data_IF_339778705921
#
_entry.id   IF_339778705921
#
_cell.length_a   1.000
_cell.length_b   1.000
_cell.length_c   1.000
_cell.angle_alpha   90.00
_cell.angle_beta   90.00
_cell.angle_gamma   90.00
#
_symmetry.space_group_name_H-M   'P 1'
#
loop_
_entity.id
_entity.type
_entity.pdbx_description
1 polymer ?
#
# COMPACT_ATOMS: atom_id res chain seq x y z
N UNK A 1 -2.27 23.06 8.63
CA UNK A 1 -2.65 24.31 8.78
C UNK A 1 -1.44 25.16 9.46
N UNK A 2 -1.23 26.58 8.88
CA UNK A 2 -0.85 27.26 9.23
C UNK A 2 -1.70 28.27 10.65
N UNK A 3 -1.04 28.32 11.56
CA UNK A 3 -1.86 29.09 12.49
C UNK A 3 -1.53 30.62 12.95
N UNK A 4 -2.85 31.25 12.77
CA UNK A 4 -2.02 33.09 13.01
C UNK A 4 -1.53 32.84 14.12
N UNK A 5 -0.15 33.63 14.14
CA UNK A 5 0.33 33.61 15.63
C UNK A 5 0.06 34.90 16.16
N UNK A 6 -0.58 36.21 15.64
CA UNK A 6 -0.92 36.98 16.11
C UNK A 6 -2.07 38.09 15.70
N UNK A 7 -2.96 38.60 16.18
CA UNK A 7 -3.99 39.82 15.19
C UNK A 7 -3.80 39.98 14.29
N UNK A 8 -1.84 40.54 14.24
CA UNK A 8 -1.53 41.53 12.99
C UNK A 8 -0.55 40.44 12.13
N UNK A 9 -0.51 39.42 12.54
CA UNK A 9 -0.22 38.37 11.91
C UNK A 9 -0.24 37.26 11.21
N UNK A 10 -0.10 36.94 10.20
CA UNK A 10 -0.69 35.71 9.01
C UNK A 10 1.06 35.08 8.74
N UNK A 11 0.60 33.54 9.32
CA UNK A 11 2.01 32.54 8.30
C UNK A 11 1.23 32.74 7.28
N UNK A 12 2.62 32.67 6.27
CA UNK A 12 2.33 32.51 4.56
C UNK A 12 3.72 31.51 4.05
N UNK A 13 3.26 31.22 3.02
CA UNK A 13 4.49 30.43 2.08
C UNK A 13 5.33 31.19 1.18
N UNK A 14 6.47 31.31 1.44
CA UNK A 14 7.08 31.97 0.33
C UNK A 14 7.01 31.10 -0.60
N UNK A 15 7.20 31.43 -1.99
CA UNK A 15 6.92 30.68 -3.03
C UNK A 15 8.72 30.61 -3.82
N UNK A 16 9.21 31.32 -3.32
CA UNK A 16 10.89 31.73 -4.09
C UNK A 16 11.66 30.51 -2.90
N UNK A 17 11.65 30.33 -2.00
CA UNK A 17 12.61 29.46 -1.24
C UNK A 17 11.74 28.35 -0.49
N UNK A 18 10.40 28.30 -0.25
CA UNK A 18 9.86 27.24 0.27
C UNK A 18 9.69 26.94 1.74
N UNK A 19 9.99 28.18 2.21
CA UNK A 19 9.87 28.48 3.67
C UNK A 19 8.22 29.39 4.27
N UNK A 20 8.29 29.12 5.35
CA UNK A 20 6.64 29.48 5.96
C UNK A 20 6.94 31.03 6.96
N UNK A 21 7.04 32.15 6.30
CA UNK A 21 7.33 33.13 7.32
C UNK A 21 6.00 33.55 8.13
N UNK A 22 6.77 34.77 9.05
CA UNK A 22 5.13 35.14 10.19
C UNK A 22 5.22 36.91 9.26
N UNK A 23 4.70 37.23 8.78
CA UNK A 23 4.80 38.53 7.98
C UNK A 23 3.36 39.52 8.41
N UNK A 24 3.69 40.95 9.17
CA UNK A 24 2.29 41.89 9.40
C UNK A 24 1.59 41.68 8.10
N UNK A 25 0.22 41.60 8.49
CA UNK A 25 -0.87 41.23 7.48
C UNK A 25 -1.07 42.35 6.37
N UNK A 26 -0.48 43.68 6.88
CA UNK A 26 -0.96 44.89 6.60
C UNK A 26 0.25 45.45 5.48
N UNK A 27 1.32 44.94 5.78
CA UNK A 27 2.39 45.18 5.16
C UNK A 27 3.00 44.17 3.74
N UNK A 28 2.36 43.30 4.05
CA UNK A 28 2.76 41.74 3.33
C UNK A 28 1.92 41.54 1.89
N UNK A 29 2.61 41.87 0.84
CA UNK A 29 2.37 41.49 -0.41
C UNK A 29 2.33 40.08 -0.99
N UNK A 30 2.70 38.90 -0.10
CA UNK A 30 2.80 37.81 -0.97
C UNK A 30 0.97 37.49 -0.88
N UNK A 31 0.88 36.55 -1.67
CA UNK A 31 -1.25 36.41 -1.45
C UNK A 31 -1.08 35.32 -0.36
N UNK A 32 -1.73 35.74 0.68
CA UNK A 32 -2.00 35.04 1.67
C UNK A 32 -3.64 34.24 1.36
N UNK A 33 -3.65 33.36 1.07
CA UNK A 33 -5.15 32.36 0.86
C UNK A 33 -5.47 31.98 2.19
N UNK A 34 -6.27 32.30 3.02
CA UNK A 34 -6.79 31.67 4.14
C UNK A 34 -7.58 30.82 3.55
N UNK A 35 -7.93 29.66 4.22
CA UNK A 35 -8.52 28.25 4.32
C UNK A 35 -10.55 28.73 4.16
N UNK A 36 -10.52 30.33 5.19
CA UNK A 36 -11.93 30.61 5.36
C UNK A 36 -12.23 31.29 4.14
N UNK A 37 -11.52 31.52 2.99
CA UNK A 37 -12.02 31.63 1.78
C UNK A 37 -12.71 30.50 1.44
N UNK A 38 -12.69 29.40 1.44
CA UNK A 38 -13.39 28.42 0.28
C UNK A 38 -14.32 28.04 0.72
N UNK A 39 -14.93 29.12 2.10
CA UNK A 39 -15.78 28.37 2.51
C UNK A 39 -17.37 29.71 2.27
N UNK A 40 -16.78 30.78 1.74
CA UNK A 40 -17.42 31.71 1.14
C UNK A 40 -17.81 32.00 -0.41
N UNK A 41 -17.53 30.82 -0.85
CA UNK A 41 -17.74 30.96 -2.82
C UNK A 41 -18.99 30.54 -3.18
N UNK A 42 -20.36 30.48 -2.34
CA UNK A 42 -21.14 30.30 -2.68
C UNK A 42 -21.94 30.76 -1.66
N UNK A 43 -23.02 32.18 -1.65
CA UNK A 43 -23.94 32.80 -0.69
C UNK A 43 -25.37 31.76 -1.58
N UNK A 44 -25.29 30.59 -1.55
CA UNK A 44 -26.64 29.71 -1.98
C UNK A 44 -26.42 28.60 -0.28
N UNK A 45 -27.01 28.48 0.14
CA UNK A 45 -27.43 27.58 0.94
C UNK A 45 -27.04 26.19 0.42
N UNK A 46 -26.61 25.47 0.10
CA UNK A 46 -26.52 23.95 -0.17
C UNK A 46 -26.58 23.58 1.13
N UNK A 47 -28.03 22.77 0.81
CA UNK A 47 -28.91 22.11 1.37
C UNK A 47 -27.63 20.94 1.70
N UNK A 48 -26.73 21.06 2.56
CA UNK A 48 -25.61 19.72 2.83
C UNK A 48 -26.05 18.62 3.21
N UNK A 49 -27.13 18.11 3.33
CA UNK A 49 -27.52 16.67 4.05
C UNK A 49 -27.23 15.78 3.34
N UNK A 50 -27.49 15.58 2.34
CA UNK A 50 -27.28 14.14 1.70
C UNK A 50 -26.20 13.96 0.37
N UNK A 51 -24.67 14.54 0.61
CA UNK A 51 -24.00 14.62 -0.35
C UNK A 51 -22.42 14.72 0.01
N UNK A 52 -21.87 14.45 -0.90
CA UNK A 52 -19.97 14.62 -0.88
C UNK A 52 -19.77 16.16 -0.37
N UNK A 53 -19.34 16.59 0.86
CA UNK A 53 -18.86 18.08 1.04
C UNK A 53 -17.63 17.99 0.38
N UNK A 54 -17.22 19.75 -0.09
CA UNK A 54 -16.09 20.17 -0.16
C UNK A 54 -14.77 19.62 1.19
N UNK A 55 -15.62 20.29 2.09
CA UNK A 55 -14.95 19.61 3.55
C UNK A 55 -13.97 18.12 3.48
N UNK A 56 -14.62 17.65 3.15
CA UNK A 56 -14.44 15.57 3.12
C UNK A 56 -13.84 15.47 2.48
N UNK A 57 -13.71 15.95 1.35
CA UNK A 57 -12.63 16.15 0.25
C UNK A 57 -11.36 16.21 0.23
N UNK A 58 -11.10 17.75 0.79
CA UNK A 58 -9.96 18.32 1.77
C UNK A 58 -9.46 17.53 3.02
N UNK A 59 -10.13 16.45 3.88
CA UNK A 59 -9.73 15.83 4.40
C UNK A 59 -9.62 14.60 3.64
N UNK A 60 -9.90 13.83 2.89
CA UNK A 60 -9.54 12.70 1.79
C UNK A 60 -7.93 13.45 1.19
N UNK A 61 -7.50 14.28 0.66
CA UNK A 61 -6.50 15.13 -0.18
C UNK A 61 -5.45 15.32 0.43
N UNK A 62 -5.96 15.84 2.32
CA UNK A 62 -4.70 16.02 2.68
C UNK A 62 -4.00 14.48 3.68
N UNK A 63 -4.92 13.37 3.76
CA UNK A 63 -4.53 12.19 3.89
C UNK A 63 -4.07 11.29 2.47
N UNK A 64 -4.04 11.77 1.51
CA UNK A 64 -3.86 11.11 0.20
C UNK A 64 -2.12 11.74 -0.01
N UNK A 65 -2.33 13.15 1.09
CA UNK A 65 -0.80 13.96 0.32
C UNK A 65 0.02 13.55 1.32
N UNK A 66 -0.38 12.58 2.61
CA UNK A 66 0.96 12.11 3.71
C UNK A 66 1.83 11.45 2.70
N UNK A 67 3.19 11.67 2.99
CA UNK A 67 4.46 11.35 2.38
C UNK A 67 4.77 11.40 1.14
N UNK A 68 3.74 11.68 0.60
CA UNK A 68 3.74 11.64 -0.94
C UNK A 68 3.98 13.38 -1.89
N UNK A 69 4.21 14.45 -0.73
CA UNK A 69 4.39 15.85 -0.78
C UNK A 69 5.41 16.26 -2.07
N UNK A 70 6.25 15.41 -2.40
CA UNK A 70 7.61 15.69 -2.92
C UNK A 70 7.06 14.65 -4.77
N UNK A 71 6.10 14.62 -5.03
CA UNK A 71 6.00 13.94 -5.95
C UNK A 71 5.38 14.86 -7.33
N UNK A 72 5.66 15.26 -8.45
CA UNK A 72 5.15 15.79 -9.36
C UNK A 72 3.66 15.58 -9.73
N UNK A 73 2.69 14.86 -9.56
CA UNK A 73 1.56 14.98 -9.65
C UNK A 73 0.92 15.32 -8.12
N UNK A 74 1.75 14.99 -7.03
CA UNK A 74 1.35 15.66 -6.21
C UNK A 74 1.36 17.31 -6.00
N UNK A 75 2.60 17.58 -6.24
CA UNK A 75 3.21 20.00 -6.72
C UNK A 75 1.98 20.18 -7.49
N UNK A 76 1.87 19.51 -8.59
CA UNK A 76 1.20 20.07 -10.00
C UNK A 76 -0.61 20.14 -9.23
N UNK A 77 -1.21 19.32 -8.75
CA UNK A 77 -1.95 19.08 -8.23
C UNK A 77 -2.69 20.21 -6.93
N UNK A 78 -1.64 20.35 -6.23
CA UNK A 78 -1.35 21.39 -5.15
C UNK A 78 -1.16 22.61 -5.78
N UNK A 79 -0.79 23.24 -6.58
CA UNK A 79 -0.76 24.29 -7.08
C UNK A 79 -2.45 25.24 -7.38
N UNK A 80 -3.69 24.46 -7.90
CA UNK A 80 -4.84 24.64 -7.63
C UNK A 80 -5.96 23.78 -7.01
N UNK A 81 -5.28 23.34 -5.85
CA UNK A 81 -6.06 22.37 -5.24
C UNK A 81 -7.53 22.28 -4.72
N UNK A 82 -7.69 23.93 -4.26
CA UNK A 82 -9.24 24.20 -3.85
C UNK A 82 -10.24 23.74 -5.13
N UNK A 83 -9.97 24.67 -6.50
CA UNK A 83 -10.81 24.89 -7.62
C UNK A 83 -11.15 23.05 -7.73
N UNK A 84 -9.96 22.44 -8.05
CA UNK A 84 -9.73 21.32 -8.27
C UNK A 84 -10.61 19.89 -7.45
N UNK A 85 -10.87 20.23 -6.06
CA UNK A 85 -11.80 19.85 -5.27
C UNK A 85 -13.04 20.09 -5.23
N UNK A 86 -13.06 21.51 -5.84
CA UNK A 86 -14.70 21.88 -5.82
C UNK A 86 -15.42 21.44 -7.27
N UNK A 87 -14.78 20.83 -8.09
CA UNK A 87 -15.05 20.88 -9.48
C UNK A 87 -15.15 19.20 -9.57
N UNK A 88 -14.50 18.26 -8.62
CA UNK A 88 -14.31 16.64 -8.24
C UNK A 88 -15.20 16.78 -7.20
N UNK A 89 -16.43 17.52 -6.13
CA UNK A 89 -17.35 17.33 -5.69
C UNK A 89 -18.19 17.51 -6.47
N UNK A 90 -18.54 18.29 -7.62
CA UNK A 90 -19.59 18.85 -8.24
C UNK A 90 -19.73 17.43 -9.14
N UNK A 91 -18.50 16.97 -10.16
CA UNK A 91 -18.99 15.86 -10.65
C UNK A 91 -19.32 14.50 -9.48
N UNK A 92 -19.14 14.16 -8.39
CA UNK A 92 -19.15 13.00 -7.94
C UNK A 92 -20.71 13.70 -7.55
N UNK A 93 -21.37 14.64 -7.22
CA UNK A 93 -22.93 15.19 -7.00
C UNK A 93 -23.92 14.92 -8.31
N UNK A 94 -22.96 14.97 -9.19
CA UNK A 94 -23.73 15.05 -10.48
C UNK A 94 -23.79 13.63 -11.25
N UNK A 95 -23.32 12.49 -10.33
CA UNK A 95 -23.34 11.08 -10.60
C UNK A 95 -22.27 11.53 -12.11
N UNK A 96 -21.22 12.08 -12.46
CA UNK A 96 -20.58 12.31 -13.56
C UNK A 96 -18.94 12.09 -13.09
N UNK A 97 -18.50 11.79 -12.20
CA UNK A 97 -17.27 11.28 -12.12
C UNK A 97 -16.98 9.92 -12.86
N UNK A 98 -15.93 9.90 -12.92
CA UNK A 98 -15.17 8.76 -13.97
C UNK A 98 -13.39 8.88 -13.31
N UNK A 99 -13.28 8.01 -13.16
CA UNK A 99 -11.63 7.60 -13.05
C UNK A 99 -10.55 8.00 -14.44
N UNK A 100 -9.56 8.66 -14.28
CA UNK A 100 -8.90 9.05 -15.15
C UNK A 100 -7.82 8.24 -15.45
N UNK A 101 -6.93 9.24 -16.35
CA UNK A 101 -5.45 8.07 -17.21
C UNK A 101 -4.97 7.78 -15.85
N UNK A 102 -5.30 6.13 -15.60
CA UNK A 102 -3.49 5.80 -15.33
C UNK A 102 -2.36 5.65 -15.53
N UNK A 103 -1.19 5.37 -15.05
CA UNK A 103 0.15 5.18 -15.28
C UNK A 103 0.31 3.92 -15.18
N UNK A 104 0.52 3.03 -16.14
CA UNK A 104 0.81 1.67 -15.88
C UNK A 104 2.45 1.22 -16.17
N UNK A 105 3.00 1.02 -14.79
CA UNK A 105 4.28 0.27 -15.23
C UNK A 105 4.83 -1.32 -14.66
N UNK A 106 5.59 -1.89 -15.01
CA UNK A 106 6.16 -3.15 -14.28
C UNK A 106 7.21 -3.31 -13.65
N UNK A 107 6.95 -3.81 -12.77
CA UNK A 107 7.80 -3.80 -11.57
C UNK A 107 8.62 -5.09 -11.67
N UNK A 108 9.95 -5.73 -12.08
CA UNK A 108 10.63 -6.61 -12.38
C UNK A 108 11.41 -7.29 -10.96
N UNK A 109 11.48 -6.65 -9.83
CA UNK A 109 11.65 -7.43 -8.80
C UNK A 109 10.59 -7.40 -7.39
N UNK A 110 10.76 -8.32 -7.06
CA UNK A 110 11.25 -9.22 -6.43
C UNK A 110 10.99 -10.58 -7.99
N UNK A 111 9.61 -10.08 -8.36
CA UNK A 111 9.00 -10.91 -9.62
C UNK A 111 8.26 -9.77 -10.73
N UNK A 112 8.76 -10.10 -11.63
CA UNK A 112 7.52 -9.04 -12.48
C UNK A 112 6.01 -8.99 -11.85
N UNK A 113 5.50 -8.13 -11.85
CA UNK A 113 4.42 -7.33 -11.43
C UNK A 113 3.81 -5.85 -12.73
N UNK A 114 2.78 -6.05 -13.05
CA UNK A 114 2.23 -5.26 -13.43
C UNK A 114 1.51 -3.96 -12.17
N UNK A 115 1.60 -2.81 -12.52
CA UNK A 115 1.13 -1.79 -11.09
C UNK A 115 0.54 -0.74 -12.37
N UNK A 116 -0.66 -0.47 -11.46
CA UNK A 116 -1.30 0.61 -12.07
C UNK A 116 -1.89 2.15 -11.00
N UNK A 117 -0.65 3.07 -11.49
CA UNK A 117 -1.08 4.17 -10.63
C UNK A 117 -2.33 5.22 -11.07
N UNK A 118 -3.50 5.07 -10.10
CA UNK A 118 -4.50 6.34 -10.70
C UNK A 118 -4.01 7.52 -10.86
N UNK A 119 -4.64 8.45 -11.56
CA UNK A 119 -4.27 9.96 -11.44
C UNK A 119 -4.39 10.35 -9.85
N UNK A 120 -3.74 11.71 -9.83
CA UNK A 120 -3.57 12.28 -8.21
C UNK A 120 -5.32 12.23 -7.71
N UNK A 121 -6.03 12.90 -8.43
CA UNK A 121 -7.28 12.98 -8.08
C UNK A 121 -8.02 11.75 -7.84
N UNK A 122 -7.91 10.58 -8.58
CA UNK A 122 -8.80 9.52 -8.15
C UNK A 122 -8.13 8.92 -7.01
N UNK A 123 -6.75 9.34 -6.82
CA UNK A 123 -6.15 8.55 -5.49
C UNK A 123 -7.08 9.20 -4.37
N UNK A 124 -7.30 10.63 -4.07
CA UNK A 124 -8.27 11.38 -3.05
C UNK A 124 -9.52 10.74 -3.11
N UNK A 125 -9.97 10.34 -4.06
CA UNK A 125 -10.82 9.34 -4.37
C UNK A 125 -11.17 8.07 -3.22
N UNK A 126 -9.87 7.72 -3.97
CA UNK A 126 -9.80 6.49 -2.98
C UNK A 126 -9.26 6.78 -1.88
N UNK A 127 -8.90 8.08 -0.77
CA UNK A 127 -8.60 8.15 0.47
C UNK A 127 -10.06 8.73 0.93
N UNK A 128 -11.25 9.06 -0.06
CA UNK A 128 -12.20 9.50 0.91
C UNK A 128 -12.96 8.49 1.25
N UNK A 129 -13.23 7.37 0.31
CA UNK A 129 -13.58 6.45 0.59
C UNK A 129 -13.19 5.55 1.77
N UNK A 130 -11.58 5.29 1.89
CA UNK A 130 -10.81 4.92 2.60
C UNK A 130 -11.08 5.49 4.15
N UNK A 131 -10.93 6.60 4.15
CA UNK A 131 -12.07 7.30 5.58
C UNK A 131 -12.86 6.83 6.22
N UNK A 132 -13.96 6.32 5.38
CA UNK A 132 -15.16 6.44 6.14
C UNK A 132 -15.28 4.44 6.16
N UNK A 133 -14.68 3.79 5.36
CA UNK A 133 -15.14 2.49 5.35
C UNK A 133 -14.24 1.53 6.47
N UNK A 134 -12.78 2.18 6.40
CA UNK A 134 -11.69 1.65 7.49
C UNK A 134 -12.16 1.21 8.53
N UNK A 135 -13.19 2.38 9.47
CA UNK A 135 -13.72 2.41 10.42
C UNK A 135 -14.57 0.92 10.80
N UNK A 136 -15.20 1.10 9.95
CA UNK A 136 -16.28 0.47 9.92
C UNK A 136 -15.63 -1.30 9.72
N UNK A 137 -15.01 -1.63 8.43
CA UNK A 137 -13.63 -2.54 8.35
C UNK A 137 -13.36 -3.00 9.25
N UNK A 138 -12.53 -2.38 10.00
CA UNK A 138 -11.78 -2.26 11.16
C UNK A 138 -12.71 -3.05 12.21
N UNK A 139 -14.00 -3.20 12.73
CA UNK A 139 -15.39 -3.73 13.23
C UNK A 139 -15.58 -4.99 13.06
N UNK A 140 -15.41 -5.43 11.74
CA UNK A 140 -15.88 -6.94 11.21
C UNK A 140 -14.61 -7.64 10.81
N UNK A 141 -13.23 -6.97 10.95
CA UNK A 141 -11.82 -7.53 10.19
C UNK A 141 -11.68 -8.64 11.57
N UNK A 142 -11.14 -9.81 10.95
CA UNK A 142 -10.20 -10.80 11.58
C UNK A 142 -9.19 -10.16 12.40
N UNK A 143 -9.37 -10.21 13.91
CA UNK A 143 -7.37 -9.73 14.40
C UNK A 143 -6.63 -10.19 14.18
N UNK A 144 -6.60 -11.50 13.09
CA UNK A 144 -5.90 -12.71 12.48
C UNK A 144 -5.42 -11.98 11.13
N UNK A 145 -5.78 -10.65 10.63
CA UNK A 145 -6.07 -10.26 9.31
C UNK A 145 -4.07 -9.10 9.78
N UNK A 146 -3.32 -9.13 8.77
CA UNK A 146 -2.24 -8.27 9.19
C UNK A 146 -2.22 -7.41 8.06
N UNK A 147 -2.20 -7.46 6.83
CA UNK A 147 -1.70 -6.50 5.72
C UNK A 147 -2.64 -4.78 5.94
N UNK A 148 -2.47 -3.83 5.45
CA UNK A 148 -2.64 -2.68 5.53
C UNK A 148 -3.51 -2.27 6.69
N UNK A 149 -3.54 -2.63 7.80
CA UNK A 149 -3.84 -2.32 8.77
C UNK A 149 -2.99 -1.60 9.61
N UNK A 150 -3.70 0.01 10.19
CA UNK A 150 -3.06 0.36 11.51
C UNK A 150 -2.64 -0.31 12.46
N UNK A 151 -1.09 -0.18 13.18
CA UNK A 151 -0.42 -0.60 13.94
C UNK A 151 -0.19 -2.31 13.82
N UNK A 152 -0.74 -2.74 12.65
CA UNK A 152 -0.39 -3.98 12.43
C UNK A 152 0.59 -3.97 10.73
N UNK A 153 0.91 -5.34 10.50
CA UNK A 153 2.04 -5.38 9.04
C UNK A 153 2.59 -6.38 9.15
N UNK A 154 3.59 -6.53 8.44
CA UNK A 154 4.65 -7.67 8.16
C UNK A 154 5.30 -8.30 9.42
N UNK A 155 6.11 -7.53 10.17
CA UNK A 155 6.62 -7.99 11.56
C UNK A 155 5.76 -8.61 12.85
N UNK A 156 4.51 -7.66 12.44
CA UNK A 156 3.71 -7.93 13.72
C UNK A 156 2.97 -9.30 13.33
N UNK A 157 2.52 -10.00 12.28
CA UNK A 157 2.35 -11.29 11.37
C UNK A 157 3.65 -12.14 11.85
N UNK A 158 4.31 -12.08 12.02
CA UNK A 158 5.52 -13.10 12.26
C UNK A 158 5.56 -13.25 13.43
N UNK A 159 5.49 -12.00 13.81
CA UNK A 159 5.60 -12.17 15.58
C UNK A 159 4.39 -13.38 16.17
N UNK A 160 3.38 -13.26 15.88
CA UNK A 160 1.72 -13.53 16.13
C UNK A 160 2.00 -14.77 15.34
N UNK A 161 2.58 -15.53 14.31
CA UNK A 161 3.04 -16.40 13.80
C UNK A 161 3.49 -17.69 14.82
N UNK A 162 5.04 -16.77 15.19
CA UNK A 162 5.86 -17.36 16.33
C UNK A 162 5.16 -17.59 17.86
N UNK A 163 4.46 -16.70 17.95
CA UNK A 163 3.66 -16.90 19.31
C UNK A 163 2.47 -18.10 18.68
N UNK A 164 1.92 -18.20 18.20
CA UNK A 164 0.72 -19.54 17.72
C UNK A 164 1.62 -20.77 17.75
N UNK A 165 2.75 -21.14 17.14
CA UNK A 165 3.69 -21.56 17.04
C UNK A 165 3.70 -22.28 18.53
N UNK A 166 4.35 -21.74 19.35
CA UNK A 166 4.69 -21.54 20.99
C UNK A 166 3.27 -22.11 21.51
N UNK A 167 2.27 -21.41 21.56
CA UNK A 167 1.17 -22.15 21.91
C UNK A 167 0.66 -23.16 21.80
N UNK A 168 1.14 -23.18 20.62
CA UNK A 168 0.16 -24.51 19.84
C UNK A 168 0.77 -25.60 20.30
N UNK A 169 2.15 -25.70 20.78
CA UNK A 169 3.21 -26.77 20.70
C UNK A 169 3.41 -26.65 22.15
N UNK A 170 2.75 -26.13 22.91
CA UNK A 170 2.65 -26.19 24.47
C UNK A 170 4.27 -25.79 24.79
N UNK A 171 5.01 -24.46 24.57
CA UNK A 171 6.63 -24.37 24.91
C UNK A 171 7.12 -24.82 24.05
N UNK A 172 7.07 -25.64 22.96
CA UNK A 172 7.86 -26.63 22.44
C UNK A 172 8.07 -27.72 22.50
N UNK A 173 7.13 -28.30 23.82
CA UNK A 173 7.25 -29.71 24.24
C UNK A 173 6.21 -30.70 23.58
N UNK A 174 5.21 -30.31 22.67
CA UNK A 174 4.25 -30.83 21.89
C UNK A 174 4.18 -30.79 20.74
N UNK A 175 4.03 -31.63 19.94
CA UNK A 175 4.25 -31.69 18.48
C UNK A 175 2.75 -30.75 17.62
N UNK A 176 3.17 -29.94 16.83
CA UNK A 176 2.33 -29.34 16.57
C UNK A 176 3.21 -28.73 14.93
N UNK A 177 1.73 -28.98 13.48
CA UNK A 177 2.12 -28.72 11.85
C UNK A 177 1.38 -27.59 11.69
N UNK A 178 2.49 -26.72 10.95
CA UNK A 178 1.97 -24.96 10.50
C UNK A 178 1.58 -25.61 8.94
N UNK A 179 0.61 -25.34 8.58
CA UNK A 179 -0.50 -25.47 7.45
C UNK A 179 -0.16 -23.86 6.83
N UNK A 180 0.27 -23.58 5.22
CA UNK A 180 0.74 -22.55 5.07
C UNK A 180 -0.15 -22.75 3.20
N UNK A 181 -0.88 -21.86 2.87
CA UNK A 181 -1.47 -21.74 1.58
C UNK A 181 -1.44 -20.51 0.57
N UNK A 182 -1.37 -20.01 -0.22
CA UNK A 182 -1.18 -19.22 -1.19
C UNK A 182 -2.61 -19.22 -2.19
N UNK A 183 -2.95 -17.95 -2.63
CA UNK A 183 -4.29 -17.78 -3.55
C UNK A 183 -3.37 -17.61 -5.26
N UNK A 184 -4.29 -18.33 -5.97
CA UNK A 184 -3.58 -18.06 -7.05
C UNK A 184 -3.64 -17.08 -7.92
N UNK A 185 -2.93 -16.22 -8.38
CA UNK A 185 -2.97 -14.56 -9.07
C UNK A 185 -4.09 -13.96 -8.08
N UNK A 186 -4.40 -13.61 -7.26
CA UNK A 186 -5.37 -13.36 -6.61
C UNK A 186 -5.87 -12.30 -6.48
N UNK A 187 -5.25 -10.92 -6.97
CA UNK A 187 -6.19 -9.48 -7.43
C UNK A 187 -6.56 -9.82 -8.71
N UNK A 188 -5.96 -10.74 -9.28
CA UNK A 188 -6.27 -10.73 -11.29
C UNK A 188 -7.18 -11.60 -11.45
N UNK A 189 -7.76 -12.59 -10.13
CA UNK A 189 -8.85 -13.32 -10.15
C UNK A 189 -10.06 -12.44 -9.51
N UNK A 190 -10.42 -11.56 -9.16
CA UNK A 190 -11.05 -11.33 -8.45
C UNK A 190 -12.61 -10.40 -9.65
N UNK A 191 -13.51 -10.98 -9.43
CA UNK A 191 -14.99 -10.62 -9.87
C UNK A 191 -15.43 -9.17 -8.98
N UNK A 192 -15.43 -8.33 -10.66
CA UNK A 192 -15.32 -7.02 -10.21
C UNK A 192 -17.23 -6.71 -9.44
N UNK A 193 -18.09 -7.47 -10.44
CA UNK A 193 -19.44 -7.57 -10.24
C UNK A 193 -19.76 -7.90 -8.76
N UNK A 194 -19.05 -8.54 -8.36
CA UNK A 194 -19.33 -9.68 -7.22
C UNK A 194 -18.94 -8.70 -6.07
N UNK A 195 -17.55 -8.25 -6.32
CA UNK A 195 -17.49 -7.49 -5.16
C UNK A 195 -17.88 -5.75 -4.85
N UNK A 196 -18.25 -5.59 -6.67
CA UNK A 196 -19.15 -4.48 -6.47
C UNK A 196 -20.53 -4.68 -5.39
N UNK A 197 -20.95 -5.57 -5.61
CA UNK A 197 -22.15 -5.73 -4.78
C UNK A 197 -21.74 -6.42 -3.57
N UNK A 198 -21.06 -7.12 -3.28
CA UNK A 198 -20.80 -6.87 -1.64
C UNK A 198 -20.74 -5.86 -1.00
N UNK A 199 -19.28 -4.89 -1.59
CA UNK A 199 -19.58 -3.98 -1.02
C UNK A 199 -20.44 -2.59 -0.85
N UNK A 200 -21.31 -2.98 -1.82
CA UNK A 200 -22.59 -2.09 -1.84
C UNK A 200 -23.41 -2.69 -0.85
N UNK A 201 -23.80 -3.70 -0.59
CA UNK A 201 -24.32 -4.11 0.41
C UNK A 201 -23.65 -3.85 1.56
N UNK A 202 -22.56 -4.13 2.08
CA UNK A 202 -22.08 -3.82 2.91
C UNK A 202 -22.06 -2.27 3.60
N UNK A 203 -22.19 -1.38 2.90
CA UNK A 203 -22.16 0.37 2.14
C UNK A 203 -23.88 0.40 2.92
N UNK A 204 -24.85 -0.35 2.17
CA UNK A 204 -26.10 -0.24 3.23
C UNK A 204 -26.48 -0.77 4.12
N UNK A 205 -25.49 -1.90 4.65
CA UNK A 205 -26.01 -2.05 5.57
C UNK A 205 -25.02 -1.47 7.22
N UNK A 206 -23.97 -0.43 6.98
CA UNK A 206 -23.50 -0.54 8.06
C UNK A 206 -23.17 0.99 7.71
N UNK A 207 -23.06 2.04 6.91
CA UNK A 207 -22.76 3.15 6.32
C UNK A 207 -24.20 3.78 7.17
N UNK A 208 -24.30 4.84 7.73
CA UNK A 208 -25.03 5.94 8.10
C UNK A 208 -25.06 7.18 7.75
N UNK A 209 -23.48 7.48 7.20
CA UNK A 209 -23.21 8.94 6.77
C UNK A 209 -23.66 9.86 5.99
N UNK A 210 -24.65 11.09 5.93
CA UNK A 210 -25.10 11.65 5.15
C UNK A 210 -25.09 11.44 3.70
N UNK A 211 -23.66 11.17 3.02
CA UNK A 211 -22.99 11.03 1.56
C UNK A 211 -22.77 9.58 1.39
N UNK A 212 -24.23 8.44 1.83
CA UNK A 212 -24.11 7.27 1.52
C UNK A 212 -24.05 6.89 0.26
N UNK A 213 -25.37 7.53 -0.36
CA UNK A 213 -25.72 7.46 -1.59
C UNK A 213 -24.20 7.42 -2.84
N UNK A 214 -23.48 8.80 -2.48
CA UNK A 214 -22.20 9.07 -2.91
C UNK A 214 -21.10 8.21 -2.63
N UNK A 215 -21.08 7.65 -1.55
CA UNK A 215 -19.93 6.74 -0.99
C UNK A 215 -20.39 5.16 -2.18
N UNK A 216 -21.47 5.29 -2.09
CA UNK A 216 -21.95 3.77 -3.14
C UNK A 216 -21.46 3.76 -4.47
N UNK A 217 -21.80 5.10 -4.66
CA UNK A 217 -21.57 5.57 -6.54
C UNK A 217 -20.14 5.60 -6.44
N UNK A 218 -19.39 5.98 -5.49
CA UNK A 218 -18.00 6.13 -5.54
C UNK A 218 -17.34 4.57 -5.54
N UNK A 219 -17.64 3.90 -4.71
CA UNK A 219 -17.16 1.97 -4.45
C UNK A 219 -17.34 1.93 -5.72
N UNK A 220 -18.71 1.91 -6.23
CA UNK A 220 -19.01 0.55 -7.48
C UNK A 220 -18.28 1.67 -8.87
N UNK A 221 -18.11 2.80 -9.06
CA UNK A 221 -17.27 3.43 -9.87
C UNK A 221 -16.00 2.78 -10.36
N UNK A 222 -15.10 2.77 -8.98
CA UNK A 222 -13.56 2.88 -8.98
C UNK A 222 -13.69 1.16 -8.75
N UNK A 223 -14.70 0.24 -8.28
CA UNK A 223 -14.21 -1.16 -8.39
C UNK A 223 -14.58 -1.91 -9.87
N UNK A 224 -15.22 -1.30 -10.19
CA UNK A 224 -15.87 -2.00 -11.49
C UNK A 224 -14.79 -0.80 -12.90
N UNK A 225 -14.04 0.56 -12.55
CA UNK A 225 -13.15 0.80 -13.17
C UNK A 225 -12.05 -0.39 -14.09
N UNK A 226 -11.87 -0.04 -15.43
CA UNK A 226 -10.84 -1.23 -16.59
C UNK A 226 -9.96 0.04 -16.72
N UNK A 227 -8.69 0.28 -15.72
CA UNK A 227 -7.33 1.37 -15.77
C UNK A 227 -6.76 0.97 -17.17
N UNK A 228 -7.08 -0.67 -17.43
CA UNK A 228 -5.98 -1.24 -17.96
C UNK A 228 -6.32 -0.57 -20.13
N UNK A 229 -8.16 -0.19 -19.93
CA UNK A 229 -8.64 0.10 -21.00
C UNK A 229 -8.18 2.00 -21.48
N UNK A 230 -7.67 2.69 -20.13
CA UNK A 230 -7.74 3.87 -19.76
C UNK A 230 -6.16 3.96 -19.06
N UNK A 231 -5.15 3.52 -19.57
CA UNK A 231 -3.67 4.08 -18.78
C UNK A 231 -2.42 4.23 -19.88
N UNK A 232 -1.81 5.40 -19.10
CA UNK A 232 -0.25 4.99 -20.42
C UNK A 232 1.22 4.40 -19.48
N UNK A 233 1.08 3.46 -20.58
CA UNK A 233 2.85 2.41 -20.35
C UNK A 233 3.75 3.36 -20.04
N UNK A 234 4.41 3.15 -19.15
CA UNK A 234 6.07 3.79 -18.60
C UNK A 234 6.77 2.92 -18.87
N UNK A 235 6.95 1.84 -18.87
CA UNK A 235 7.90 0.40 -18.88
C UNK A 235 8.23 0.03 -20.25
N UNK A 236 9.38 -0.12 -20.72
CA UNK A 236 9.39 -1.00 -22.36
C UNK A 236 8.74 -2.05 -22.07
N UNK A 237 8.18 -2.44 -23.68
CA UNK A 237 6.96 -3.12 -23.78
C UNK A 237 7.55 -4.34 -23.85
N UNK A 238 8.36 -4.85 -23.65
CA UNK A 238 9.12 -6.58 -23.82
C UNK A 238 9.30 -6.31 -22.14
N UNK A 239 8.75 -6.00 -21.18
CA UNK A 239 8.77 -6.20 -20.22
C UNK A 239 7.26 -7.03 -19.48
N UNK A 240 6.27 -6.59 -20.67
CA UNK A 240 4.99 -7.17 -20.59
C UNK A 240 4.99 -9.00 -21.35
N UNK A 241 6.62 -9.46 -22.07
CA UNK A 241 6.28 -10.68 -22.25
C UNK A 241 6.94 -11.24 -20.76
N UNK A 242 7.14 -10.96 -19.73
CA UNK A 242 7.85 -11.80 -18.74
C UNK A 242 6.67 -11.99 -17.57
N UNK A 243 5.72 -11.47 -18.10
CA UNK A 243 4.06 -11.55 -17.29
C UNK A 243 3.21 -13.16 -17.72
N UNK A 244 3.44 -13.54 -16.92
CA UNK A 244 2.22 -14.91 -17.33
C UNK A 244 0.55 -14.23 -17.31
N UNK A 245 -0.16 -14.60 -18.29
CA UNK A 245 -1.40 -14.11 -19.07
C UNK A 245 -2.27 -13.67 -17.89
N UNK A 246 -2.46 -14.49 -17.20
CA UNK A 246 -3.09 -14.63 -15.87
C UNK A 246 -2.70 -13.53 -14.86
N UNK A 247 -1.37 -12.91 -14.88
CA UNK A 247 -1.34 -11.83 -14.17
C UNK A 247 -0.95 -10.22 -14.60
N UNK A 248 -1.27 -10.22 -15.76
CA UNK A 248 -1.38 -8.84 -16.09
C UNK A 248 -3.41 -8.74 -16.89
N UNK A 249 -3.43 -7.68 -16.48
CA UNK A 249 -5.39 -6.80 -16.57
C UNK A 249 -5.21 -6.88 -18.25
N UNK A 250 -4.30 -6.39 -19.05
CA UNK A 250 -4.26 -6.39 -20.63
C UNK A 250 -4.46 -7.89 -21.20
N UNK A 251 -4.48 -8.74 -20.37
CA UNK A 251 -4.86 -10.23 -21.03
C UNK A 251 -5.78 -10.81 -20.16
N UNK A 252 -6.39 -10.57 -19.53
CA UNK A 252 -7.11 -10.99 -18.00
C UNK A 252 -8.58 -10.89 -19.01
N UNK A 253 -9.37 -12.01 -18.19
CA UNK A 253 -11.07 -11.96 -18.59
C UNK A 253 -11.30 -10.55 -18.18
N UNK A 254 -12.74 -10.13 -19.14
CA UNK A 254 -13.25 -9.35 -18.95
C UNK A 254 -14.45 -9.16 -17.12
N UNK A 255 -14.34 -7.99 -16.87
CA UNK A 255 -14.80 -8.02 -15.38
C UNK A 255 -14.18 -8.73 -14.50
N UNK A 256 -12.83 -9.31 -14.35
CA UNK A 256 -12.11 -10.05 -13.94
C UNK A 256 -10.90 -9.13 -13.31
N UNK A 257 -10.49 -8.95 -12.32
CA UNK A 257 -9.07 -8.23 -11.58
C UNK A 257 -9.35 -7.07 -11.33
N UNK A 258 -8.59 -6.25 -10.23
CA UNK A 258 -8.51 -5.65 -9.40
C UNK A 258 -6.90 -4.75 -9.56
N UNK A 259 -6.59 -3.30 -10.11
CA UNK A 259 -5.33 -2.72 -10.09
C UNK A 259 -4.73 -3.04 -8.87
N UNK A 260 -3.28 -3.73 -9.26
CA UNK A 260 -2.55 -3.48 -8.44
C UNK A 260 -2.00 -1.95 -7.97
N UNK A 261 -1.83 -1.42 -6.79
CA UNK A 261 -1.16 -0.18 -7.20
C UNK A 261 -1.90 1.12 -6.35
N UNK A 262 -2.78 0.55 -6.06
CA UNK A 262 -4.39 1.37 -5.33
C UNK A 262 -4.95 0.98 -3.60
N UNK A 263 -4.60 1.97 -3.21
CA UNK A 263 -5.48 1.74 -2.09
C UNK A 263 -6.95 0.77 -1.94
N UNK A 264 -7.62 1.49 -2.61
CA UNK A 264 -9.22 1.01 -2.53
C UNK A 264 -8.52 -1.12 -3.50
N UNK A 265 -8.11 -1.05 -3.68
CA UNK A 265 -7.74 -2.64 -4.13
C UNK A 265 -6.90 -3.49 -2.75
N UNK A 266 -6.56 -2.70 -1.77
CA UNK A 266 -5.94 -3.63 -0.86
C UNK A 266 -7.29 -3.47 0.13
N UNK A 267 -7.87 -2.55 0.16
CA UNK A 267 -8.98 -2.30 1.46
C UNK A 267 -9.52 -3.35 0.65
N UNK A 268 -10.31 -3.37 -0.29
CA UNK A 268 -11.73 -4.43 -0.80
C UNK A 268 -11.07 -5.78 -0.95
N UNK A 269 -9.72 -5.93 -1.30
CA UNK A 269 -9.21 -7.12 -0.83
C UNK A 269 -9.06 -7.84 0.59
N UNK A 270 -8.83 -7.25 1.72
CA UNK A 270 -9.23 -7.48 2.65
C UNK A 270 -10.64 -7.67 2.84
N UNK A 271 -11.37 -6.91 2.69
CA UNK A 271 -12.32 -7.20 3.07
C UNK A 271 -13.26 -8.32 2.29
N UNK A 272 -13.00 -8.85 0.95
CA UNK A 272 -13.37 -9.82 0.81
C UNK A 272 -12.96 -11.06 1.29
N UNK A 273 -11.46 -11.35 1.88
CA UNK A 273 -10.88 -12.15 2.33
C UNK A 273 -11.32 -12.59 3.71
N UNK A 274 -12.04 -11.58 4.25
CA UNK A 274 -11.96 -11.76 5.54
C UNK A 274 -13.30 -12.65 5.68
N UNK A 275 -14.12 -13.07 4.83
CA UNK A 275 -14.91 -14.55 5.03
C UNK A 275 -14.24 -15.95 5.11
N UNK A 276 -13.05 -15.87 4.41
CA UNK A 276 -11.89 -16.71 4.73
C UNK A 276 -11.15 -16.92 6.08
N UNK A 277 -11.17 -16.23 6.72
CA UNK A 277 -10.67 -15.71 8.03
C UNK A 277 -11.67 -16.42 8.86
N UNK A 278 -12.66 -15.54 9.09
CA UNK A 278 -14.11 -15.65 9.95
C UNK A 278 -14.61 -18.07 9.41
N UNK A 279 -13.85 -18.52 8.16
CA UNK A 279 -14.49 -19.56 8.20
C UNK A 279 -13.28 -20.29 9.05
N UNK A 280 -12.21 -19.93 8.63
CA UNK A 280 -11.14 -20.74 9.35
C UNK A 280 -11.37 -21.04 10.99
N UNK A 281 -11.38 -19.69 11.80
CA UNK A 281 -11.70 -19.57 12.72
C UNK A 281 -12.89 -20.33 13.24
N UNK A 282 -14.47 -19.76 12.79
CA UNK A 282 -15.40 -20.13 13.21
C UNK A 282 -16.47 -21.71 12.75
N UNK A 283 -16.29 -22.21 11.36
CA UNK A 283 -16.38 -22.98 10.90
C UNK A 283 -15.60 -24.09 10.79
N UNK A 284 -14.03 -23.65 10.67
CA UNK A 284 -13.21 -24.91 10.82
C UNK A 284 -12.94 -25.60 12.18
N UNK A 285 -12.93 -24.14 13.36
CA UNK A 285 -12.67 -24.59 14.73
C UNK A 285 -11.26 -24.14 14.48
N UNK A 286 -10.20 -23.47 13.37
CA UNK A 286 -9.21 -23.42 13.97
C UNK A 286 -8.27 -21.92 15.25
N UNK A 287 -7.81 -22.19 15.98
CA UNK A 287 -7.36 -21.28 17.06
C UNK A 287 -5.98 -20.55 16.44
N UNK A 288 -5.20 -21.17 15.47
CA UNK A 288 -4.30 -20.84 15.48
C UNK A 288 -4.02 -20.44 13.94
N UNK A 289 -4.66 -19.05 13.82
CA UNK A 289 -4.46 -18.92 12.19
C UNK A 289 -4.24 -17.18 11.59
N UNK A 290 -3.48 -17.36 10.63
CA UNK A 290 -2.89 -15.66 10.01
C UNK A 290 -3.10 -15.43 8.80
N UNK A 291 -3.34 -14.31 8.25
CA UNK A 291 -3.16 -13.89 6.93
C UNK A 291 -2.68 -12.54 6.64
N UNK A 292 -1.57 -12.60 5.53
CA UNK A 292 -1.07 -11.22 4.93
C UNK A 292 -1.37 -11.52 3.37
N UNK A 293 -2.28 -10.33 3.31
CA UNK A 293 -2.86 -10.09 1.77
C UNK A 293 -3.78 -11.89 1.71
N UNK A 294 -2.76 -12.67 0.48
CA UNK A 294 -3.40 -13.88 -0.29
C UNK A 294 -2.50 -15.05 0.91
N UNK A 295 -1.38 -14.77 1.42
CA UNK A 295 -0.91 -16.04 1.90
C UNK A 295 -1.55 -15.79 3.45
N UNK A 296 -2.05 -17.15 3.44
CA UNK A 296 -1.95 -17.51 5.05
C UNK A 296 -1.71 -19.05 5.51
N UNK A 297 -1.19 -18.94 6.95
CA UNK A 297 -1.48 -20.14 7.12
C UNK A 297 -2.25 -20.49 8.36
N UNK A 298 -2.02 -21.88 9.08
CA UNK A 298 -2.79 -22.25 10.48
C UNK A 298 -1.96 -23.10 10.51
N UNK A 299 -2.01 -22.99 12.57
CA UNK A 299 -1.36 -24.25 13.09
C UNK A 299 -2.07 -24.68 13.72
N UNK A 300 -2.03 -25.99 13.81
CA UNK A 300 -2.57 -27.51 14.70
C UNK A 300 -1.93 -28.39 15.41
N UNK A 301 -2.26 -28.91 16.23
CA UNK A 301 -1.68 -30.45 16.94
C UNK A 301 -2.07 -31.49 15.96
N UNK A 302 -3.11 -31.26 15.40
CA UNK A 302 -3.72 -32.27 14.42
C UNK A 302 -3.26 -32.13 13.03
N UNK A 303 -2.46 -33.38 12.50
CA UNK A 303 -2.07 -33.13 11.25
C UNK A 303 -3.34 -33.51 9.75
N UNK A 304 -4.36 -34.44 10.19
CA UNK A 304 -5.01 -34.83 9.86
C UNK A 304 -6.13 -33.90 9.78
N UNK A 305 -6.55 -33.37 11.06
CA UNK A 305 -7.38 -31.68 10.54
C UNK A 305 -7.20 -30.79 9.65
N UNK A 306 -6.00 -30.84 9.56
CA UNK A 306 -5.06 -29.75 8.58
C UNK A 306 -5.27 -30.16 7.54
N UNK A 307 -4.99 -31.14 6.61
CA UNK A 307 -5.61 -31.89 5.48
C UNK A 307 -6.60 -31.76 5.59
N UNK A 308 -7.84 -32.34 5.94
CA UNK A 308 -8.81 -32.17 6.08
C UNK A 308 -9.64 -30.89 5.50
N UNK A 309 -9.43 -29.97 6.21
CA UNK A 309 -9.73 -28.24 5.69
C UNK A 309 -9.33 -28.09 4.31
N UNK A 310 -8.24 -28.66 3.95
CA UNK A 310 -7.81 -27.83 2.47
C UNK A 310 -9.10 -28.02 1.65
N UNK A 311 -9.90 -29.26 1.41
CA UNK A 311 -10.72 -29.63 0.36
C UNK A 311 -12.08 -28.65 0.63
N UNK A 312 -12.23 -28.41 2.03
CA UNK A 312 -13.25 -27.30 2.31
C UNK A 312 -13.02 -25.39 1.71
N UNK A 313 -11.94 -25.59 2.49
CA UNK A 313 -11.35 -23.90 1.93
C UNK A 313 -11.70 -24.16 0.48
N UNK A 314 -11.21 -24.73 -0.54
CA UNK A 314 -11.50 -25.18 -1.38
C UNK A 314 -12.33 -24.93 -2.37
N UNK A 315 -13.38 -25.64 -1.45
CA UNK A 315 -15.09 -24.69 -1.83
C UNK A 315 -15.62 -23.95 -1.82
N UNK A 316 -15.24 -23.02 -0.54
CA UNK A 316 -15.31 -21.67 0.05
C UNK A 316 -14.62 -21.15 -1.08
N UNK A 317 -13.93 -21.01 -1.71
CA UNK A 317 -13.18 -20.05 -2.18
C UNK A 317 -13.31 -19.97 -3.75
N UNK A 318 -13.91 -20.88 -4.31
CA UNK A 318 -14.22 -21.40 -5.59
C UNK A 318 -16.02 -20.68 -5.58
N UNK A 319 -16.39 -20.91 -4.74
CA UNK A 319 -18.25 -19.67 -4.84
C UNK A 319 -17.91 -18.12 -4.61
N UNK A 320 -16.40 -18.00 -4.38
CA UNK A 320 -15.46 -16.62 -4.42
C UNK A 320 -14.96 -16.09 -6.02
N UNK A 321 -15.13 -17.59 -6.93
CA UNK A 321 -13.71 -17.37 -8.23
C UNK A 321 -12.46 -17.27 -8.00
N UNK A 322 -11.92 -17.50 -6.74
CA UNK A 322 -10.93 -17.70 -6.15
C UNK A 322 -10.10 -19.48 -5.70
N UNK A 323 -8.74 -19.57 -6.32
CA UNK A 323 -8.32 -20.30 -6.64
C UNK A 323 -7.35 -20.86 -5.56
N UNK A 324 -6.98 -21.55 -4.75
CA UNK A 324 -5.61 -22.06 -4.24
C UNK A 324 -4.45 -22.14 -4.66
N UNK A 325 -3.76 -21.86 -4.92
CA UNK A 325 -2.39 -22.09 -5.50
C UNK A 325 -2.14 -23.52 -5.36
N UNK A 326 -1.59 -24.41 -6.67
CA UNK A 326 -1.18 -25.63 -6.55
C UNK A 326 -0.30 -26.33 -6.18
N UNK A 327 0.65 -25.17 -6.69
CA UNK A 327 2.38 -25.30 -6.40
C UNK A 327 2.53 -24.79 -4.77
N UNK A 328 1.49 -23.81 -4.20
CA UNK A 328 2.19 -23.24 -2.79
C UNK A 328 1.49 -23.84 -1.69
N UNK A 329 1.72 -25.22 -1.44
CA UNK A 329 1.25 -25.67 -0.81
C UNK A 329 2.56 -25.84 0.78
N UNK A 330 2.08 -25.81 1.70
CA UNK A 330 3.27 -26.14 2.65
C UNK A 330 2.71 -26.67 3.82
N UNK A 331 3.47 -27.72 4.55
CA UNK A 331 2.53 -28.68 5.64
C UNK A 331 3.53 -29.08 6.13
N UNK A 332 4.26 -28.70 7.67
CA UNK A 332 5.71 -28.98 7.74
C UNK A 332 5.38 -28.87 9.99
N UNK A 333 6.04 -30.15 10.12
CA UNK A 333 6.27 -30.16 12.09
C UNK A 333 7.00 -28.69 11.74
N UNK A 334 6.33 -27.98 13.22
CA UNK A 334 7.20 -26.53 13.20
C UNK A 334 8.69 -26.64 13.78
N UNK A 335 9.83 -27.72 13.95
CA UNK A 335 10.75 -27.91 13.75
C UNK A 335 11.87 -27.55 12.76
N UNK A 336 10.62 -27.74 11.47
CA UNK A 336 11.60 -27.43 9.98
C UNK A 336 11.24 -25.78 9.82
N UNK A 337 10.55 -24.95 10.90
CA UNK A 337 10.33 -23.50 10.07
C UNK A 337 9.83 -22.93 9.43
N UNK A 338 9.26 -22.19 9.08
CA UNK A 338 8.52 -21.68 7.93
C UNK A 338 8.49 -20.33 7.31
N UNK A 339 8.44 -20.20 5.99
CA UNK A 339 8.91 -19.06 5.34
C UNK A 339 7.63 -18.23 5.44
N UNK A 340 6.99 -16.91 6.26
CA UNK A 340 6.00 -16.47 5.72
C UNK A 340 6.66 -15.10 5.69
N UNK A 341 6.20 -14.31 4.79
CA UNK A 341 6.30 -12.81 3.99
C UNK A 341 8.23 -12.40 3.85
N UNK A 342 8.86 -13.42 3.66
CA UNK A 342 9.94 -12.99 3.33
C UNK A 342 11.05 -13.50 4.45
N UNK A 343 10.06 -13.94 5.57
CA UNK A 343 10.94 -14.12 6.97
C UNK A 343 10.88 -15.83 7.39
N UNK A 344 11.43 -16.52 7.58
CA UNK A 344 12.02 -17.63 7.92
C UNK A 344 11.91 -17.69 9.91
N UNK A 345 10.77 -18.47 10.37
CA UNK A 345 10.22 -18.55 11.20
C UNK A 345 10.42 -19.98 11.83
N UNK A 346 11.54 -19.96 12.82
CA UNK A 346 11.66 -21.01 13.28
C UNK A 346 11.52 -21.00 14.98
N UNK A 347 11.79 -22.13 15.99
CA UNK A 347 11.06 -22.35 17.30
C UNK A 347 12.25 -21.46 18.19
N UNK A 348 13.62 -21.45 17.67
CA UNK A 348 14.51 -20.86 18.55
C UNK A 348 14.70 -19.45 17.89
N UNK A 349 14.41 -18.86 16.66
CA UNK A 349 15.06 -17.94 15.96
C UNK A 349 13.85 -17.37 14.71
N UNK A 350 14.43 -16.08 14.09
CA UNK A 350 13.65 -15.86 12.85
C UNK A 350 14.75 -14.70 11.89
N UNK A 351 15.03 -15.61 11.27
CA UNK A 351 15.86 -14.92 10.20
C UNK A 351 15.06 -14.59 8.64
N UNK A 352 16.10 -13.73 7.78
CA UNK A 352 15.45 -13.23 6.59
C UNK A 352 15.70 -14.21 5.38
N UNK A 353 14.48 -14.59 4.69
CA UNK A 353 15.28 -15.36 3.86
C UNK A 353 15.99 -15.09 2.45
N UNK A 354 16.62 -16.68 2.15
CA UNK A 354 17.48 -16.23 1.10
C UNK A 354 17.78 -15.76 0.27
N UNK A 355 16.16 -15.99 -0.97
CA UNK A 355 16.21 -15.11 -1.48
C UNK A 355 15.90 -13.50 -1.36
N UNK A 356 15.99 -12.83 -0.30
CA UNK A 356 15.88 -11.72 0.01
C UNK A 356 17.25 -11.54 0.57
N UNK A 357 18.26 -12.18 0.87
CA UNK A 357 19.87 -12.15 1.07
C UNK A 357 19.96 -11.55 -0.52
N UNK A 358 20.35 -12.91 -1.18
CA UNK A 358 20.63 -12.88 -2.70
C UNK A 358 20.74 -11.50 -3.30
N UNK A 359 19.04 -10.89 -3.47
CA UNK A 359 18.95 -9.52 -4.03
C UNK A 359 19.20 -8.38 -3.23
N UNK A 360 19.58 -8.29 -2.01
CA UNK A 360 20.74 -7.43 -1.51
C UNK A 360 22.06 -7.26 -1.72
N UNK A 361 22.11 -8.55 -1.69
CA UNK A 361 24.03 -8.58 -1.95
C UNK A 361 23.86 -7.91 -3.72
N UNK A 362 22.71 -8.31 -4.37
CA UNK A 362 22.64 -7.69 -6.13
C UNK A 362 22.33 -6.28 -5.94
N UNK A 363 21.72 -6.19 -4.90
CA UNK A 363 21.47 -4.08 -4.68
C UNK A 363 23.04 -3.57 -4.62
N UNK A 364 23.70 -4.29 -3.40
CA UNK A 364 25.23 -3.89 -3.51
C UNK A 364 25.80 -3.72 -4.54
N UNK A 365 26.33 -4.61 -5.38
CA UNK A 365 26.64 -4.65 -6.81
C UNK A 365 26.31 -4.02 -7.70
N UNK A 366 24.99 -3.55 -7.67
CA UNK A 366 24.26 -2.25 -8.81
C UNK A 366 25.04 -0.82 -7.92
N UNK A 367 25.31 -0.73 -6.94
CA UNK A 367 25.71 0.33 -6.22
C UNK A 367 27.11 0.66 -7.11
N UNK A 368 27.76 -0.80 -6.75
CA UNK A 368 29.69 -1.08 -7.31
C UNK A 368 29.47 -0.35 -8.62
N UNK A 369 28.73 -0.55 -9.37
CA UNK A 369 28.61 -0.38 -11.28
C UNK A 369 27.75 0.89 -11.27
N UNK A 370 27.40 1.65 -10.69
CA UNK A 370 26.66 2.82 -10.56
C UNK A 370 27.85 3.91 -11.21
N UNK A 371 27.62 4.64 -12.12
CA UNK A 371 28.69 5.94 -12.75
C UNK A 371 28.06 7.26 -11.97
N UNK A 372 26.67 7.35 -11.87
CA UNK A 372 26.15 8.62 -11.88
C UNK A 372 25.24 8.44 -10.97
N UNK A 373 24.85 9.86 -10.22
CA UNK A 373 23.84 9.88 -8.75
C UNK A 373 22.48 8.95 -8.89
N UNK A 374 21.82 8.80 -9.92
CA UNK A 374 20.54 8.41 -10.44
C UNK A 374 20.15 7.07 -9.98
N UNK A 375 21.31 6.53 -10.75
CA UNK A 375 22.10 5.21 -10.49
C UNK A 375 22.34 4.66 -8.52
N UNK A 376 23.12 5.84 -8.76
CA UNK A 376 23.36 5.22 -6.95
C UNK A 376 21.84 5.62 -5.99
N UNK A 377 20.96 6.82 -6.56
CA UNK A 377 20.09 6.99 -5.43
C UNK A 377 18.81 5.03 -5.66
N UNK A 378 18.75 4.77 -7.07
CA UNK A 378 18.02 3.66 -7.51
C UNK A 378 18.91 2.61 -6.12
N UNK A 379 20.06 2.12 -6.42
CA UNK A 379 20.36 1.57 -5.61
C UNK A 379 20.54 1.71 -4.43
N UNK A 380 20.38 2.89 -3.65
CA UNK A 380 20.69 2.85 -1.83
C UNK A 380 19.20 2.49 -1.73
N UNK A 381 18.06 3.26 -2.43
CA UNK A 381 16.68 2.21 -1.91
C UNK A 381 15.97 1.15 -2.21
N UNK A 382 16.87 0.43 -3.12
CA UNK A 382 16.94 -0.60 -2.60
C UNK A 382 17.95 -1.67 -1.64
N UNK A 383 18.86 -0.94 -1.13
CA UNK A 383 19.70 -1.54 -0.01
C UNK A 383 19.03 -0.99 1.11
N UNK A 384 18.18 0.17 1.31
CA UNK A 384 17.99 0.59 2.55
C UNK A 384 16.11 -0.18 2.56
N UNK A 385 15.79 -1.05 1.64
CA UNK A 385 14.22 -1.85 1.68
C UNK A 385 14.94 -3.11 2.11
N UNK A 386 15.93 -3.68 1.71
CA UNK A 386 16.68 -4.95 2.33
C UNK A 386 17.07 -4.55 3.61
N UNK A 387 17.90 -3.82 4.45
CA UNK A 387 18.47 -3.36 5.19
C UNK A 387 17.23 -3.54 6.47
N UNK A 388 15.39 -2.81 5.97
CA UNK A 388 14.64 -2.48 6.76
C UNK A 388 14.10 -4.28 7.55
N UNK A 389 14.28 -5.01 6.25
CA UNK A 389 13.83 -6.55 6.31
C UNK A 389 14.90 -6.98 7.74
N UNK A 390 16.16 -6.85 7.46
CA UNK A 390 17.19 -7.68 8.18
C UNK A 390 17.37 -7.07 9.90
N UNK A 391 17.06 -5.85 9.70
CA UNK A 391 16.72 -5.37 10.82
C UNK A 391 15.68 -5.66 12.05
N UNK A 392 14.52 -6.19 11.03
CA UNK A 392 13.38 -7.06 11.94
C UNK A 392 13.67 -8.49 12.46
N UNK A 393 14.63 -9.02 11.64
CA UNK A 393 15.59 -10.24 12.65
C UNK A 393 16.57 -10.34 13.05
N UNK A 394 16.59 -9.08 13.42
CA UNK A 394 18.41 -8.44 14.60
C UNK A 394 19.29 -9.18 13.83
N UNK A 395 19.98 -9.10 12.64
CA UNK A 395 20.82 -10.06 11.47
C UNK A 395 22.05 -8.38 11.24
N UNK A 396 22.62 -8.15 12.41
CA UNK A 396 23.44 -7.27 12.18
C UNK A 396 24.89 -8.01 11.76
N UNK A 397 25.10 -8.93 12.12
CA UNK A 397 26.49 -9.93 11.18
C UNK A 397 26.29 -9.70 9.85
N UNK A 398 25.30 -10.16 9.21
CA UNK A 398 24.90 -10.62 8.05
C UNK A 398 24.63 -8.96 7.12
N UNK A 399 24.27 -7.66 7.83
CA UNK A 399 24.19 -6.77 7.42
C UNK A 399 25.64 -6.13 7.33
N UNK A 400 26.26 -6.18 8.21
CA UNK A 400 27.88 -6.00 8.46
C UNK A 400 28.49 -6.32 7.29
N UNK A 401 28.33 -8.23 6.77
CA UNK A 401 29.12 -8.87 5.99
C UNK A 401 28.65 -8.23 4.54
N UNK A 402 27.13 -7.85 4.72
CA UNK A 402 26.78 -7.68 3.27
C UNK A 402 27.38 -5.87 2.81
N UNK A 403 27.20 -5.22 3.59
CA UNK A 403 27.87 -3.57 3.43
C UNK A 403 29.40 -3.62 3.13
N UNK A 404 30.15 -4.51 3.96
CA UNK A 404 31.53 -4.81 3.37
C UNK A 404 32.15 -4.96 2.04
N UNK A 405 31.27 -5.05 1.61
CA UNK A 405 31.23 -5.48 -0.23
C UNK A 405 30.92 -4.29 -1.10
N UNK A 406 30.61 -3.03 -0.47
CA UNK A 406 30.37 -1.64 -0.70
C UNK A 406 31.96 -1.58 -1.34
N UNK A 407 32.09 -0.75 -2.70
CA UNK A 407 33.50 -0.42 -3.28
C UNK A 407 33.98 1.01 -2.17
N UNK A 408 35.14 1.24 -2.14
CA UNK A 408 35.77 2.58 -1.78
C UNK A 408 35.13 3.93 -2.73
N UNK A 409 35.04 3.70 -3.73
CA UNK A 409 34.71 4.71 -4.78
C UNK A 409 33.37 4.72 -4.11
N UNK A 410 32.43 4.59 -4.06
CA UNK A 410 31.05 4.75 -3.79
C UNK A 410 30.50 5.54 -2.80
N UNK A 411 31.69 5.53 -1.67
CA UNK A 411 31.35 6.21 -0.25
C UNK A 411 32.02 7.83 -0.82
N UNK A 412 32.51 8.20 -2.23
CA UNK A 412 32.16 9.42 -2.63
C UNK A 412 30.73 10.37 -2.33
N UNK A 413 29.49 9.16 -2.96
CA UNK A 413 28.46 9.58 -3.00
C UNK A 413 27.23 9.04 -1.60
N UNK A 414 28.12 8.16 -1.27
CA UNK A 414 27.04 7.75 0.20
C UNK A 414 27.85 7.56 1.65
N UNK A 415 27.43 7.30 2.25
CA UNK A 415 27.36 7.07 4.08
C UNK A 415 26.91 6.12 4.68
N UNK A 416 26.94 5.35 5.43
CA UNK A 416 26.41 4.20 6.32
C UNK A 416 26.22 4.92 7.65
N UNK A 417 25.09 4.98 8.39
CA UNK A 417 24.57 5.35 9.69
C UNK A 417 24.37 4.20 10.42
N UNK A 418 24.40 4.27 11.79
CA UNK A 418 24.11 3.68 13.02
C UNK A 418 24.78 2.27 12.91
N UNK A 419 24.31 1.26 13.27
CA UNK A 419 24.91 -0.11 13.23
C UNK A 419 24.78 -1.00 11.98
N UNK A 420 24.66 -0.11 10.85
CA UNK A 420 25.10 -0.73 9.15
C UNK A 420 23.52 -0.73 9.08
N UNK A 421 22.60 0.43 9.45
CA UNK A 421 21.16 0.30 9.61
C UNK A 421 20.24 0.91 8.15
N UNK A 422 21.40 2.04 7.74
CA UNK A 422 20.88 2.52 6.86
C UNK A 422 22.23 3.42 5.89
N UNK A 423 22.03 3.19 4.60
CA UNK A 423 23.30 3.93 3.36
C UNK A 423 22.08 5.15 3.28
N UNK A 424 23.18 5.94 3.49
CA UNK A 424 22.26 7.59 3.01
C UNK A 424 23.16 8.20 1.96
N UNK A 425 22.61 9.32 1.12
CA UNK A 425 23.86 9.90 0.45
C UNK A 425 23.86 11.13 0.60
N UNK A 426 24.73 11.59 0.39
CA UNK A 426 25.42 12.91 1.12
C UNK A 426 24.71 13.91 0.58
N UNK A 427 24.59 14.73 1.60
CA UNK A 427 23.73 15.84 1.37
C UNK A 427 23.64 16.91 0.10
N UNK A 428 24.96 16.98 -0.40
CA UNK A 428 25.19 17.60 -2.05
C UNK A 428 24.59 16.66 -2.99
N UNK A 429 24.36 15.66 -2.90
CA UNK A 429 24.15 14.45 -4.30
C UNK A 429 22.31 14.01 -3.76
N UNK A 430 21.65 14.95 -2.97
CA UNK A 430 20.35 14.18 -2.22
C UNK A 430 19.32 14.90 -3.63
N UNK A 431 18.62 14.28 -4.09
CA UNK A 431 17.89 14.98 -5.10
C UNK A 431 16.65 15.75 -5.21
N UNK A 432 16.47 16.07 -3.67
CA UNK A 432 15.94 16.99 -3.36
C UNK A 432 16.04 18.62 -3.87
N UNK A 433 17.58 18.37 -4.18
CA UNK A 433 18.12 19.62 -4.98
C UNK A 433 18.17 19.65 -6.09
N UNK A 434 18.23 18.41 -6.79
CA UNK A 434 18.25 18.40 -8.03
C UNK A 434 16.60 18.70 -9.18
N UNK A 435 15.74 18.05 -8.18
CA UNK A 435 14.38 18.28 -8.52
C UNK A 435 13.51 19.70 -8.55
N UNK A 436 14.34 20.47 -7.58
CA UNK A 436 14.04 21.73 -7.54
C UNK A 436 14.21 22.60 -8.63
N UNK A 437 15.67 22.22 -8.72
CA UNK A 437 16.24 22.94 -9.99
C UNK A 437 15.76 22.70 -11.45
N UNK A 438 15.40 21.02 -11.47
CA UNK A 438 14.48 20.71 -12.69
C UNK A 438 13.14 21.30 -13.26
N UNK A 439 12.32 21.65 -11.71
CA UNK A 439 11.26 22.75 -11.72
C UNK A 439 11.50 23.57 -12.23
N UNK A 440 12.71 24.35 -11.20
CA UNK A 440 13.27 25.88 -11.73
C UNK A 440 13.27 25.94 -13.64
N UNK A 441 14.26 25.19 -13.89
CA UNK A 441 14.70 24.80 -15.28
C UNK A 441 14.00 24.59 -16.17
N UNK A 442 13.10 24.33 -16.17
CA UNK A 442 11.84 23.41 -16.98
C UNK A 442 11.98 22.19 -17.62
N UNK A 443 12.69 21.68 -17.07
CA UNK A 443 13.50 20.55 -17.92
C UNK A 443 12.52 19.19 -17.32
N UNK A 444 11.74 19.19 -16.31
CA UNK A 444 10.57 17.65 -15.93
C UNK A 444 9.60 17.64 -16.50
#
# INVERSE_FOLDING_TARGET
MLTENSATNAWNLNLNDGNANNNTKATNQNRVRPVSALLRINNTPIKDNDMVTTQGLIEAYFDCRKRKRKTASAIIYEMDYESKLIALRDRINDRTYMPGKSICFVVTRPRYREVFAAAFEDRIVHHYIALRLEPLFEQIFSPRTFNCRKGKGQLYGINILRQDIKDCSAGYTTDCYIMKLDLQGFFMSINKAMLARLVDRFVVERYDGPDKEDLRFLCRTVVLHEPEKNCERHSPKHYWNYLPAKKSLFTNGDGLGVAIGNLFSQLFANFLLNILDWFLIKELGFTYVGRYVDDFYVVDRDKAKLLAAVPRIRALLTRYGLTLSPTKFYLQHYSKGVEFTGTVVKYDRKYTCNRTIKNFVMAVRRLNRAEDIEHVQKAVDSINSYLGCLRQCNEYAMRRKILAKIDNHCFKWIYIKGRFEIVAIKKKYRTRYLTLQRIRDGTY
#
